data_IF_010899125705
#
_entry.id   IF_010899125705
#
_cell.length_a   1.000
_cell.length_b   1.000
_cell.length_c   1.000
_cell.angle_alpha   90.00
_cell.angle_beta   90.00
_cell.angle_gamma   90.00
#
_symmetry.space_group_name_H-M   'P 1'
#
loop_
_entity.id
_entity.type
_entity.pdbx_description
1 polymer ?
#
# COMPACT_ATOMS: atom_id res chain seq x y z
N UNK A 1 61.01 -2.68 -0.45
CA UNK A 1 61.79 -1.10 -1.17
C UNK A 1 60.72 -1.48 -2.12
N UNK A 2 59.87 -0.08 -2.20
CA UNK A 2 59.45 0.52 -3.16
C UNK A 2 58.73 0.04 -3.77
N UNK A 3 57.42 -0.79 -4.30
CA UNK A 3 56.26 -0.05 -5.02
C UNK A 3 54.71 0.40 -4.68
N UNK A 4 55.16 1.89 -3.66
CA UNK A 4 53.46 2.46 -3.51
C UNK A 4 54.28 3.58 -3.96
N UNK A 5 53.71 3.64 -5.19
CA UNK A 5 53.16 5.04 -6.25
C UNK A 5 52.85 4.53 -7.74
N UNK A 6 51.79 4.98 -7.49
CA UNK A 6 50.75 5.71 -8.90
C UNK A 6 49.40 5.20 -9.07
N UNK A 7 48.55 5.86 -8.16
CA UNK A 7 46.97 5.81 -8.53
C UNK A 7 47.53 7.16 -9.89
N UNK A 8 46.87 6.95 -10.09
CA UNK A 8 46.08 7.80 -11.56
C UNK A 8 44.87 8.58 -10.75
N UNK A 9 44.91 10.06 -10.05
CA UNK A 9 43.58 10.91 -9.76
C UNK A 9 43.20 11.14 -10.82
N UNK A 10 42.00 10.24 -11.34
CA UNK A 10 41.30 11.04 -12.33
C UNK A 10 39.92 11.30 -11.59
N UNK A 11 39.46 12.15 -11.29
CA UNK A 11 38.27 12.67 -10.37
C UNK A 11 37.42 13.09 -11.04
N UNK A 12 36.52 12.87 -10.95
CA UNK A 12 34.60 13.68 -11.39
C UNK A 12 34.15 13.12 -12.78
N UNK A 13 33.86 11.60 -12.90
CA UNK A 13 32.42 11.58 -13.47
C UNK A 13 31.33 11.58 -12.78
N UNK A 14 31.22 13.16 -12.59
CA UNK A 14 29.59 13.15 -11.41
C UNK A 14 28.92 12.26 -12.65
N UNK A 15 28.16 11.44 -12.25
CA UNK A 15 27.19 10.55 -12.88
C UNK A 15 26.39 10.96 -12.07
N UNK A 16 25.36 12.35 -12.92
CA UNK A 16 23.86 12.66 -12.12
C UNK A 16 23.09 11.33 -12.53
N UNK A 17 23.40 10.68 -11.13
CA UNK A 17 22.50 9.69 -10.35
C UNK A 17 21.04 10.39 -10.53
N UNK A 18 20.42 9.91 -11.63
CA UNK A 18 19.35 10.76 -11.71
C UNK A 18 18.46 10.52 -10.08
N UNK A 19 18.03 11.90 -9.18
CA UNK A 19 17.32 11.97 -7.93
C UNK A 19 16.19 10.55 -8.04
N UNK A 20 16.37 9.61 -7.50
CA UNK A 20 15.41 8.56 -7.38
C UNK A 20 14.57 9.17 -6.24
N UNK A 21 13.34 10.71 -6.56
CA UNK A 21 12.45 10.77 -5.76
C UNK A 21 11.96 9.16 -5.29
N UNK A 22 11.89 9.15 -3.71
CA UNK A 22 11.47 7.80 -3.21
C UNK A 22 9.86 7.76 -3.45
N UNK A 23 9.42 6.22 -4.04
CA UNK A 23 8.22 6.28 -4.43
C UNK A 23 6.99 6.45 -3.30
N UNK A 24 6.02 7.53 -3.18
CA UNK A 24 5.34 7.09 -2.61
C UNK A 24 4.11 6.03 -2.84
N UNK A 25 4.57 4.95 -1.85
CA UNK A 25 3.87 3.67 -1.94
C UNK A 25 2.81 4.02 -1.54
N UNK A 26 2.15 4.68 -0.40
CA UNK A 26 0.82 4.68 0.19
C UNK A 26 0.15 5.73 -0.94
N UNK A 27 0.39 6.62 -2.01
CA UNK A 27 -0.26 7.13 -2.85
C UNK A 27 -0.61 6.46 -4.19
N UNK A 28 0.41 5.43 -4.16
CA UNK A 28 0.16 4.32 -5.59
C UNK A 28 -0.61 3.34 -5.28
N UNK A 29 -1.12 2.97 -3.77
CA UNK A 29 -2.05 2.16 -3.24
C UNK A 29 -3.33 2.50 -3.44
N UNK A 30 -3.45 4.10 -3.34
CA UNK A 30 -4.61 5.17 -3.51
C UNK A 30 -5.11 4.75 -5.07
N UNK A 31 -4.39 5.43 -5.48
CA UNK A 31 -4.20 5.51 -6.98
C UNK A 31 -4.83 4.16 -7.59
N UNK A 32 -4.01 2.63 -7.51
CA UNK A 32 -4.41 1.64 -7.47
C UNK A 32 -5.84 1.24 -7.36
N UNK A 33 -5.99 1.65 -5.86
CA UNK A 33 -7.44 1.40 -5.65
C UNK A 33 -8.64 2.25 -6.59
N UNK A 34 -8.22 3.28 -6.33
CA UNK A 34 -9.41 4.29 -7.19
C UNK A 34 -9.67 3.73 -8.92
N UNK A 35 -8.42 3.48 -9.51
CA UNK A 35 -8.70 2.88 -10.76
C UNK A 35 -9.68 1.65 -10.62
N UNK A 36 -9.49 0.71 -9.99
CA UNK A 36 -10.07 -0.79 -9.96
C UNK A 36 -11.39 0.02 -9.67
N UNK A 37 -12.01 0.73 -8.52
CA UNK A 37 -12.92 0.88 -7.56
C UNK A 37 -14.02 1.58 -9.07
N UNK A 38 -13.17 2.63 -9.87
CA UNK A 38 -13.87 3.25 -11.21
C UNK A 38 -14.10 2.18 -11.89
N UNK A 39 -13.18 1.39 -12.61
CA UNK A 39 -13.01 0.20 -13.39
C UNK A 39 -13.93 -0.50 -13.36
N UNK A 40 -14.37 -1.37 -12.30
CA UNK A 40 -15.14 -1.88 -12.04
C UNK A 40 -16.72 -1.29 -11.54
N UNK A 41 -16.53 0.02 -11.79
CA UNK A 41 -17.80 0.89 -11.35
C UNK A 41 -18.49 0.62 -10.38
N UNK A 42 -17.37 0.50 -9.37
CA UNK A 42 -18.26 0.49 -7.52
C UNK A 42 -18.06 1.81 -7.29
N UNK A 43 -17.52 3.10 -7.92
CA UNK A 43 -18.04 4.19 -7.32
C UNK A 43 -17.37 5.07 -8.47
N UNK A 44 -17.88 6.52 -8.54
CA UNK A 44 -17.79 7.55 -9.45
C UNK A 44 -16.05 7.54 -8.97
N UNK A 45 -15.08 8.45 -9.43
CA UNK A 45 -13.92 9.25 -9.44
C UNK A 45 -13.88 9.26 -7.55
N UNK A 46 -14.69 10.60 -7.94
CA UNK A 46 -14.67 11.33 -5.84
C UNK A 46 -14.81 10.13 -5.16
N UNK A 47 -16.12 9.48 -4.83
CA UNK A 47 -16.64 8.57 -4.32
C UNK A 47 -15.67 7.65 -3.56
N UNK A 48 -14.73 6.95 -4.98
CA UNK A 48 -13.72 6.11 -4.68
C UNK A 48 -12.75 6.54 -4.26
N UNK A 49 -12.27 7.62 -4.27
CA UNK A 49 -11.18 8.59 -3.91
C UNK A 49 -10.98 8.44 -2.01
N UNK A 50 -12.60 9.29 -1.96
CA UNK A 50 -12.90 8.93 -0.92
C UNK A 50 -12.49 6.99 0.27
N UNK A 51 -13.26 6.48 -0.38
CA UNK A 51 -13.52 5.02 0.12
C UNK A 51 -11.84 4.51 0.31
N UNK A 52 -10.85 4.88 -0.87
CA UNK A 52 -9.91 4.52 -1.21
C UNK A 52 -8.99 5.13 -0.03
N UNK A 53 -8.85 6.30 0.06
CA UNK A 53 -7.88 7.19 0.89
C UNK A 53 -7.94 6.69 2.60
N UNK A 54 -9.25 6.54 3.23
CA UNK A 54 -10.00 5.60 4.15
C UNK A 54 -9.57 4.32 4.47
N UNK A 55 -9.69 3.72 3.39
CA UNK A 55 -9.34 2.33 3.61
C UNK A 55 -7.70 1.69 3.81
N UNK A 56 -6.83 2.71 2.98
CA UNK A 56 -5.51 2.64 2.69
C UNK A 56 -5.06 3.13 3.92
N UNK A 57 -5.46 4.48 4.41
CA UNK A 57 -5.19 4.79 6.09
C UNK A 57 -5.22 4.13 7.35
N UNK A 58 -6.43 3.08 7.46
CA UNK A 58 -6.80 2.30 8.21
C UNK A 58 -5.83 0.71 8.10
N UNK A 59 -5.36 0.60 6.82
CA UNK A 59 -4.41 -0.24 6.54
C UNK A 59 -3.18 -0.27 6.68
N UNK A 60 -3.28 0.91 6.80
CA UNK A 60 -1.43 1.39 7.09
C UNK A 60 -1.05 1.56 8.52
N UNK A 61 -2.05 1.51 9.00
CA UNK A 61 -1.92 1.24 10.74
C UNK A 61 -1.13 0.44 11.21
N UNK A 62 -1.67 -0.97 10.31
CA UNK A 62 -1.31 -2.44 10.76
C UNK A 62 0.17 -2.31 10.99
N UNK A 63 0.35 -3.09 12.09
CA UNK A 63 1.86 -3.59 12.33
C UNK A 63 2.60 -4.77 11.38
N UNK A 64 4.14 -5.01 11.11
CA UNK A 64 4.13 -6.50 11.01
C UNK A 64 3.91 -7.37 10.98
N UNK A 65 4.29 -7.36 12.84
CA UNK A 65 4.09 -7.89 13.62
C UNK A 65 2.45 -8.94 13.42
N UNK A 66 1.70 -8.00 13.35
CA UNK A 66 -0.14 -8.09 13.34
C UNK A 66 -0.41 -8.92 11.94
N UNK A 67 0.30 -8.69 11.25
CA UNK A 67 0.27 -9.07 9.45
C UNK A 67 0.77 -10.26 9.72
N UNK A 68 1.59 -10.62 9.91
CA UNK A 68 2.88 -12.03 10.46
C UNK A 68 1.71 -13.29 11.54
N UNK A 69 1.02 -12.36 12.19
CA UNK A 69 0.11 -13.38 13.03
C UNK A 69 -1.41 -13.48 12.10
N UNK A 70 -1.67 -12.55 11.62
CA UNK A 70 -3.16 -13.23 10.73
C UNK A 70 -2.30 -14.13 9.81
N UNK A 71 -1.53 -13.81 9.10
CA UNK A 71 -0.73 -15.26 7.86
C UNK A 71 -0.24 -16.46 8.56
N UNK A 72 0.02 -16.36 9.68
CA UNK A 72 0.02 -17.49 10.22
C UNK A 72 -1.10 -18.62 11.13
N UNK A 73 -2.30 -17.40 11.56
CA UNK A 73 -4.01 -17.97 11.67
C UNK A 73 -4.40 -18.57 10.18
N UNK A 74 -4.03 -18.40 9.25
CA UNK A 74 -4.57 -18.76 7.85
C UNK A 74 -4.11 -19.97 7.46
N UNK A 75 -2.52 -20.10 7.49
CA UNK A 75 -2.00 -21.25 7.10
C UNK A 75 -2.25 -22.11 8.21
N UNK A 76 -2.19 -21.92 9.35
CA UNK A 76 -3.13 -23.08 10.56
C UNK A 76 -4.59 -23.00 10.20
N UNK A 77 -5.02 -22.50 9.34
CA UNK A 77 -6.35 -22.93 8.99
C UNK A 77 -7.37 -22.33 10.09
N UNK A 78 -6.65 -21.02 10.72
CA UNK A 78 -7.73 -20.99 12.03
C UNK A 78 -8.38 -19.33 10.76
N UNK A 79 -9.43 -18.98 11.81
CA UNK A 79 -10.41 -17.37 11.22
C UNK A 79 -9.51 -16.76 11.93
N UNK A 80 -8.40 -15.61 11.42
CA UNK A 80 -7.74 -14.32 11.30
C UNK A 80 -9.10 -13.52 12.58
N UNK A 81 -10.43 -13.30 11.65
CA UNK A 81 -11.77 -12.70 12.52
C UNK A 81 -11.89 -12.49 13.73
N UNK A 82 -11.32 -13.90 14.48
CA UNK A 82 -11.18 -13.87 16.12
C UNK A 82 -10.28 -13.64 16.59
N UNK A 83 -9.35 -12.56 16.30
CA UNK A 83 -8.61 -11.84 17.06
C UNK A 83 -8.47 -10.44 17.13
N UNK A 84 -8.55 -10.19 17.87
CA UNK A 84 -8.87 -8.97 18.88
C UNK A 84 -8.74 -7.27 17.68
N UNK A 85 -7.44 -7.08 17.33
CA UNK A 85 -6.98 -6.04 16.59
C UNK A 85 -7.47 -5.99 14.88
N UNK A 86 -7.67 -7.46 14.67
CA UNK A 86 -8.80 -7.69 13.17
C UNK A 86 -9.97 -7.29 13.52
N UNK A 87 -10.65 -7.54 14.20
CA UNK A 87 -12.39 -7.14 14.92
C UNK A 87 -12.28 -5.70 14.18
N UNK A 88 -10.62 -4.81 15.43
CA UNK A 88 -11.40 -3.72 15.33
C UNK A 88 -10.88 -2.92 14.04
N UNK A 89 -9.95 -3.81 13.12
CA UNK A 89 -9.31 -3.17 11.53
C UNK A 89 -10.93 -3.91 10.73
N UNK A 90 -11.68 -4.54 10.84
CA UNK A 90 -12.93 -4.82 9.85
C UNK A 90 -13.55 -3.82 10.36
N UNK A 91 -14.24 -3.44 11.92
CA UNK A 91 -15.02 -2.60 12.24
C UNK A 91 -14.65 -0.70 11.38
N UNK A 92 -12.70 -0.49 11.57
CA UNK A 92 -12.54 0.85 11.19
C UNK A 92 -13.03 0.59 9.29
N UNK A 93 -12.72 -0.16 8.85
CA UNK A 93 -12.64 -0.19 7.40
C UNK A 93 -14.56 -0.40 7.09
N UNK A 94 -14.89 -0.83 7.74
CA UNK A 94 -16.52 -0.33 7.23
C UNK A 94 -17.28 0.94 7.68
N UNK A 95 -16.35 1.59 8.43
CA UNK A 95 -16.51 2.94 8.85
C UNK A 95 -16.13 3.83 7.26
N UNK A 96 -15.12 3.26 6.79
CA UNK A 96 -14.71 4.14 5.12
C UNK A 96 -16.04 3.91 4.29
N UNK A 97 -16.99 3.30 4.44
CA UNK A 97 -17.84 3.06 3.51
C UNK A 97 -19.21 3.96 4.11
N UNK A 98 -19.50 4.51 4.89
CA UNK A 98 -20.70 5.35 5.52
C UNK A 98 -20.50 6.52 4.76
N UNK A 99 -21.90 6.07 4.65
CA UNK A 99 -22.38 7.56 3.74
C UNK A 99 -21.65 7.93 1.89
N UNK A 100 -21.12 6.35 1.55
CA UNK A 100 -20.75 6.36 0.18
C UNK A 100 -21.58 5.80 -0.63
N UNK A 101 -22.16 6.26 -1.71
CA UNK A 101 -22.90 5.25 -3.20
C UNK A 101 -21.85 4.25 -3.30
N UNK A 102 -22.34 2.90 -2.74
CA UNK A 102 -21.27 2.02 -3.74
C UNK A 102 -21.65 1.51 -4.18
N UNK A 103 -20.97 0.81 -5.17
CA UNK A 103 -21.88 0.23 -6.19
C UNK A 103 -21.69 -1.43 -6.52
N UNK A 104 -22.20 -2.89 -6.44
CA UNK A 104 -22.03 -3.87 -6.53
C UNK A 104 -20.84 -3.73 -8.02
N UNK A 105 -19.40 -4.34 -7.67
CA UNK A 105 -18.64 -4.68 -8.74
C UNK A 105 -18.62 -5.01 -10.07
N UNK A 106 -19.25 -4.36 -11.17
CA UNK A 106 -19.37 -4.72 -13.07
C UNK A 106 -18.11 -5.48 -13.45
N UNK A 107 -18.49 -6.42 -14.03
CA UNK A 107 -17.23 -6.92 -14.91
C UNK A 107 -17.28 -5.69 -16.00
N UNK A 108 -15.66 -5.67 -16.27
CA UNK A 108 -14.96 -4.32 -16.89
C UNK A 108 -15.60 -4.56 -18.30
N UNK A 109 -15.69 -3.66 -18.89
CA UNK A 109 -16.11 -3.60 -20.32
C UNK A 109 -15.40 -3.91 -21.33
#
# INVERSE_FOLDING_TARGET
MKLLQLLPLAFIGFIAMPQANALDIKQDNINNCVNGAVKFKVADKSTATKLCKCTIDVRSKMTIGQMWEIESYAQSKKDPSTLPYVKKLQKDLQQCTTGLDLKQPQKPA
#
